data_IF_738959449913
#
_entry.id   IF_738959449913
#
_cell.length_a   1.000
_cell.length_b   1.000
_cell.length_c   1.000
_cell.angle_alpha   90.00
_cell.angle_beta   90.00
_cell.angle_gamma   90.00
#
_symmetry.space_group_name_H-M   'P 1'
#
loop_
_entity.id
_entity.type
_entity.pdbx_description
1 polymer ?
#
# COMPACT_ATOMS: atom_id res chain seq x y z
N UNK A 1 21.10 13.07 -20.52
CA UNK A 1 21.50 12.47 -18.87
C UNK A 1 20.41 12.97 -18.21
N UNK A 2 20.01 12.50 -17.10
CA UNK A 2 18.66 13.35 -16.13
C UNK A 2 19.70 13.37 -14.73
N UNK A 3 20.83 12.67 -14.59
CA UNK A 3 21.08 12.65 -13.42
C UNK A 3 20.25 12.37 -11.82
N UNK A 4 19.53 10.77 -12.70
CA UNK A 4 18.83 10.31 -11.55
C UNK A 4 19.76 10.01 -10.08
N UNK A 5 19.02 9.55 -9.01
CA UNK A 5 19.49 8.77 -8.48
C UNK A 5 18.83 7.85 -7.19
N UNK A 6 18.75 6.73 -7.00
CA UNK A 6 18.23 5.82 -6.25
C UNK A 6 18.36 6.04 -4.77
N UNK A 7 17.45 6.41 -3.65
CA UNK A 7 17.32 6.00 -2.65
C UNK A 7 17.07 4.33 -1.67
N UNK A 8 18.27 4.25 -1.76
CA UNK A 8 18.31 2.44 -1.32
C UNK A 8 17.33 1.82 -0.35
N UNK A 9 17.59 2.97 1.03
CA UNK A 9 16.50 2.56 2.13
C UNK A 9 15.02 2.20 1.17
N UNK A 10 14.70 2.96 0.50
CA UNK A 10 13.45 2.76 0.10
C UNK A 10 13.59 1.34 -1.34
N UNK A 11 14.27 1.21 -1.32
CA UNK A 11 14.26 -0.18 -2.15
C UNK A 11 13.98 -1.26 -2.19
N UNK A 12 12.97 -2.32 -2.25
CA UNK A 12 12.86 -3.57 -2.20
C UNK A 12 13.55 -4.46 -3.06
N UNK A 13 14.54 -5.43 -3.88
CA UNK A 13 14.99 -5.74 -4.93
C UNK A 13 14.46 -7.28 -4.75
N UNK A 14 14.14 -8.12 -5.74
CA UNK A 14 13.52 -9.20 -5.96
C UNK A 14 13.11 -9.85 -5.08
N UNK A 15 11.77 -9.29 -4.60
CA UNK A 15 10.88 -9.26 -3.42
C UNK A 15 10.27 -10.65 -5.10
N UNK A 16 9.32 -11.43 -3.91
CA UNK A 16 8.10 -12.55 -4.75
C UNK A 16 6.93 -11.13 -4.96
N UNK A 17 6.75 -10.49 -3.73
CA UNK A 17 5.71 -9.44 -3.50
C UNK A 17 5.92 -8.58 -2.90
N UNK A 18 5.62 -7.03 -3.45
CA UNK A 18 5.64 -6.08 -3.09
C UNK A 18 4.36 -4.97 -3.00
N UNK A 19 4.52 -4.58 -1.58
CA UNK A 19 3.81 -2.67 -1.13
C UNK A 19 3.96 -2.00 -2.75
N UNK A 20 2.69 -1.36 -3.32
CA UNK A 20 2.73 -0.71 -4.08
C UNK A 20 1.22 0.09 -4.43
N UNK A 21 1.25 1.41 -4.20
CA UNK A 21 0.31 2.18 -4.40
C UNK A 21 -1.33 1.65 -3.87
N UNK A 22 -0.77 0.86 -2.57
CA UNK A 22 -1.87 0.45 -1.50
C UNK A 22 -2.10 -1.12 -1.60
N UNK A 23 -1.50 -1.41 -2.68
CA UNK A 23 -1.32 -2.78 -2.61
C UNK A 23 0.03 -3.78 -2.70
N UNK A 24 -0.55 -5.03 -2.41
CA UNK A 24 0.58 -6.28 -2.61
C UNK A 24 0.28 -6.47 -3.65
N UNK A 25 1.62 -6.50 -4.69
CA UNK A 25 1.79 -6.74 -5.75
C UNK A 25 2.60 -8.16 -6.37
N UNK A 26 2.18 -9.39 -7.11
CA UNK A 26 2.97 -10.11 -7.01
C UNK A 26 2.38 -11.48 -7.45
N UNK A 27 2.98 -12.30 -7.78
CA UNK A 27 2.51 -14.12 -8.08
C UNK A 27 1.11 -13.91 -9.17
N UNK A 28 1.63 -13.14 -10.25
CA UNK A 28 0.60 -13.11 -11.19
C UNK A 28 -1.15 -12.00 -10.72
N UNK A 29 -0.85 -11.86 -8.96
CA UNK A 29 -2.13 -11.31 -8.37
C UNK A 29 -2.11 -9.56 -7.74
N UNK A 30 -2.82 -8.82 -7.63
CA UNK A 30 -2.76 -8.02 -7.28
C UNK A 30 -4.17 -8.01 -6.15
N UNK A 31 -3.41 -7.54 -4.70
CA UNK A 31 -4.47 -7.96 -3.64
C UNK A 31 -4.51 -6.61 -3.05
N UNK A 32 -5.65 -6.11 -2.23
CA UNK A 32 -5.43 -4.97 -1.65
C UNK A 32 -4.76 -5.27 -0.32
N UNK A 33 -3.90 -4.37 -0.10
CA UNK A 33 -2.95 -3.66 1.44
C UNK A 33 -4.21 -3.80 2.68
N UNK A 34 -4.04 -5.48 3.15
CA UNK A 34 -4.58 -4.85 4.39
C UNK A 34 -4.74 -4.43 5.54
N UNK A 35 -3.40 -3.64 5.70
CA UNK A 35 -3.66 -2.20 6.63
C UNK A 35 -4.79 -1.17 5.98
N UNK A 36 -4.66 -0.99 4.76
CA UNK A 36 -5.70 -0.24 4.31
C UNK A 36 -7.09 -0.73 4.47
N UNK A 37 -7.31 -1.97 4.37
CA UNK A 37 -8.81 -2.98 4.63
C UNK A 37 -9.11 -2.71 6.35
N UNK A 38 -8.06 -2.81 7.07
CA UNK A 38 -8.37 -2.40 8.36
C UNK A 38 -8.91 -0.85 9.08
N UNK A 39 -8.16 0.27 8.12
CA UNK A 39 -9.26 1.22 8.31
C UNK A 39 -10.90 1.08 7.91
N UNK A 40 -11.48 0.49 7.25
CA UNK A 40 -12.61 0.09 7.10
C UNK A 40 -13.27 -0.30 7.92
N UNK A 41 -12.82 -1.63 7.97
CA UNK A 41 -12.93 -2.73 9.09
C UNK A 41 -13.56 -1.94 10.34
N UNK A 42 -12.75 -1.38 11.02
CA UNK A 42 -12.62 -0.59 11.90
C UNK A 42 -13.48 0.76 12.43
N UNK A 43 -13.78 0.85 10.94
CA UNK A 43 -14.70 2.38 10.70
C UNK A 43 -16.19 2.05 11.32
N UNK A 44 -16.01 3.02 13.10
CA UNK A 44 -17.54 3.05 13.52
C UNK A 44 -18.41 3.83 12.63
N UNK A 45 -19.90 3.18 12.63
CA UNK A 45 -20.84 4.04 12.13
C UNK A 45 -20.97 5.55 12.58
N UNK A 46 -21.01 6.88 11.44
CA UNK A 46 -21.26 7.51 12.27
C UNK A 46 -21.99 8.70 12.70
N UNK A 47 -21.90 9.34 14.25
CA UNK A 47 -23.14 8.91 15.16
C UNK A 47 -23.55 10.57 14.79
N UNK A 48 -22.92 11.35 14.06
CA UNK A 48 -23.89 12.51 14.00
C UNK A 48 -23.41 13.49 12.05
N UNK A 49 -24.03 14.16 11.84
CA UNK A 49 -24.42 15.24 10.29
C UNK A 49 -22.59 15.46 9.94
N UNK A 50 -22.00 15.46 11.04
CA UNK A 50 -20.41 16.37 10.64
C UNK A 50 -19.32 15.40 10.60
N UNK A 51 -19.58 13.86 11.00
CA UNK A 51 -19.09 13.03 11.16
C UNK A 51 -18.76 12.25 10.12
#
# INVERSE_FOLDING_TARGET
>A
EHNLYVKKEKCLFAQEEVNFLGHIVGKGLIKPDPQKLKAIEDWEPPSNVHE
#
